data_IF_990043902991
#
_entry.id   IF_990043902991
#
_cell.length_a   1.000
_cell.length_b   1.000
_cell.length_c   1.000
_cell.angle_alpha   90.00
_cell.angle_beta   90.00
_cell.angle_gamma   90.00
#
_symmetry.space_group_name_H-M   'P 1'
#
loop_
_entity.id
_entity.type
_entity.pdbx_description
1 polymer ?
#
# COMPACT_ATOMS: atom_id res chain seq x y z
N UNK A 1 -9.80 2.47 1.69
CA UNK A 1 -10.51 1.98 1.19
C UNK A 1 -11.71 1.73 1.43
N UNK A 2 -12.05 1.21 2.71
CA UNK A 2 -13.35 0.60 3.71
C UNK A 2 -14.22 1.91 2.93
N UNK A 3 -14.07 3.08 3.22
CA UNK A 3 -15.13 4.86 2.77
C UNK A 3 -14.95 4.91 1.38
N UNK A 4 -13.95 5.15 0.91
CA UNK A 4 -13.82 5.34 -0.69
C UNK A 4 -14.62 4.31 -1.61
N UNK A 5 -14.50 3.27 -1.04
CA UNK A 5 -15.02 2.09 -2.22
C UNK A 5 -16.47 2.40 -2.32
N UNK A 6 -17.49 2.47 -0.97
CA UNK A 6 -19.15 2.51 -0.95
C UNK A 6 -19.11 3.95 -1.74
N UNK A 7 -18.31 4.89 -1.49
CA UNK A 7 -18.99 6.43 -1.86
C UNK A 7 -18.39 6.57 -3.57
N UNK A 8 -17.34 6.08 -4.46
CA UNK A 8 -17.19 5.67 -5.45
C UNK A 8 -17.63 4.52 -6.43
N UNK A 9 -18.14 3.68 -5.55
CA UNK A 9 -18.49 2.47 -6.54
C UNK A 9 -19.85 2.24 -6.08
N UNK A 10 -20.58 3.01 -4.95
CA UNK A 10 -21.61 2.80 -4.28
C UNK A 10 -22.22 1.04 -3.95
N UNK A 11 -21.38 0.71 -2.87
CA UNK A 11 -21.25 -0.80 -2.56
C UNK A 11 -21.70 -0.63 -1.05
N UNK A 12 -22.38 -0.88 -0.73
CA UNK A 12 -22.86 -1.47 1.11
C UNK A 12 -22.11 -1.03 1.25
N UNK A 13 -22.16 0.25 2.57
CA UNK A 13 -21.36 0.50 3.57
C UNK A 13 -21.34 -0.51 4.42
N UNK A 14 -19.28 -0.49 4.72
CA UNK A 14 -19.05 -1.72 5.97
C UNK A 14 -19.22 -1.22 7.34
N UNK A 15 -19.51 -0.93 8.16
CA UNK A 15 -19.08 -0.16 9.66
C UNK A 15 -18.37 -1.13 9.82
N UNK A 16 -18.35 -2.10 10.32
CA UNK A 16 -16.68 -3.21 10.49
C UNK A 16 -15.70 -3.12 10.35
N UNK A 17 -15.56 -2.63 8.48
CA UNK A 17 -14.33 -2.23 8.16
C UNK A 17 -13.92 -0.79 8.40
N UNK A 18 -15.05 0.14 8.74
CA UNK A 18 -14.55 1.24 9.58
C UNK A 18 -13.99 1.57 10.84
N UNK A 19 -14.86 0.29 11.55
CA UNK A 19 -14.39 0.48 12.79
C UNK A 19 -12.98 0.04 12.94
N UNK A 20 -12.06 -1.07 12.26
CA UNK A 20 -11.04 -1.65 11.88
C UNK A 20 -9.98 -0.40 11.79
N UNK A 21 -10.39 0.02 10.67
CA UNK A 21 -9.81 1.04 10.63
C UNK A 21 -9.33 2.55 11.32
N UNK A 22 -10.02 2.89 11.77
CA UNK A 22 -9.97 3.97 13.00
C UNK A 22 -9.01 3.02 14.34
N UNK A 23 -9.63 1.41 14.63
CA UNK A 23 -8.44 1.01 15.51
C UNK A 23 -7.08 0.94 15.06
N UNK A 24 -6.61 0.69 13.32
CA UNK A 24 -5.40 1.09 13.11
C UNK A 24 -4.72 2.42 12.98
N UNK A 25 -5.60 3.34 12.88
CA UNK A 25 -5.04 4.90 12.79
C UNK A 25 -4.98 4.99 14.10
N UNK A 26 -6.01 4.32 15.59
CA UNK A 26 -5.15 4.96 16.87
C UNK A 26 -3.99 4.24 16.88
N UNK A 27 -3.80 2.83 16.67
CA UNK A 27 -2.55 2.31 16.27
C UNK A 27 -0.90 2.55 16.46
N UNK A 28 -1.52 3.02 14.98
CA UNK A 28 -0.13 4.30 14.22
C UNK A 28 0.02 5.57 14.62
N UNK A 29 -0.90 5.88 15.63
CA UNK A 29 -1.16 7.78 16.51
C UNK A 29 -0.18 6.78 17.42
N UNK A 30 -0.50 6.09 18.79
CA UNK A 30 0.02 5.58 19.57
C UNK A 30 1.89 5.20 19.33
N UNK A 31 2.17 4.82 17.92
CA UNK A 31 3.58 4.68 18.02
C UNK A 31 4.81 6.01 17.52
N UNK A 32 3.57 7.19 16.49
CA UNK A 32 4.17 8.45 15.90
C UNK A 32 3.97 9.55 17.45
N UNK A 33 3.33 9.39 18.29
CA UNK A 33 2.71 10.41 19.51
C UNK A 33 4.12 10.61 20.52
N UNK A 34 5.38 10.14 20.27
CA UNK A 34 6.54 10.08 21.02
C UNK A 34 7.83 11.36 20.36
N UNK A 35 7.10 11.47 18.61
CA UNK A 35 8.30 12.24 18.19
C UNK A 35 7.78 13.30 17.35
N UNK A 36 7.83 14.57 17.65
CA UNK A 36 7.03 15.33 16.95
C UNK A 36 7.81 16.15 15.63
N UNK A 37 8.63 15.95 15.16
CA UNK A 37 10.00 16.02 14.06
C UNK A 37 9.30 15.32 13.03
N UNK A 38 8.52 14.00 13.17
CA UNK A 38 7.68 13.49 11.83
C UNK A 38 6.31 14.12 11.00
N UNK A 39 5.68 15.56 12.07
CA UNK A 39 4.21 15.63 11.33
C UNK A 39 4.44 15.78 10.14
N UNK A 40 5.29 16.69 8.99
CA UNK A 40 5.14 16.61 7.28
C UNK A 40 5.07 15.12 6.56
N UNK A 41 5.60 14.41 7.47
CA UNK A 41 5.82 12.91 7.29
C UNK A 41 4.37 12.43 7.21
N UNK A 42 3.74 12.43 8.29
CA UNK A 42 2.75 11.68 8.92
C UNK A 42 1.14 12.56 7.67
N UNK A 43 1.67 13.73 7.25
CA UNK A 43 0.30 14.44 6.37
C UNK A 43 0.85 13.84 5.31
N UNK A 44 1.73 13.76 4.33
CA UNK A 44 2.34 13.38 3.30
C UNK A 44 1.92 12.19 3.32
N UNK A 45 2.32 10.80 4.47
CA UNK A 45 1.48 9.90 4.45
C UNK A 45 0.20 9.60 3.90
N UNK A 46 -0.66 10.74 4.77
CA UNK A 46 -2.36 10.60 4.85
C UNK A 46 -2.73 10.50 3.34
N UNK A 47 -1.98 11.79 2.78
CA UNK A 47 -2.31 12.31 1.33
C UNK A 47 -1.66 11.09 0.79
N UNK A 48 -0.64 10.21 0.99
CA UNK A 48 -0.21 9.37 -0.31
C UNK A 48 -1.19 7.86 0.64
N UNK A 49 -1.77 7.64 1.00
CA UNK A 49 -2.46 6.44 1.47
C UNK A 49 -4.02 6.22 1.04
N UNK A 50 -4.64 8.01 1.05
CA UNK A 50 -5.77 8.63 0.10
C UNK A 50 -5.99 7.64 -0.87
N UNK A 51 -4.83 8.58 -1.90
CA UNK A 51 -4.18 8.20 -3.48
C UNK A 51 -4.00 6.68 -3.27
N UNK A 52 -3.30 6.37 -2.78
CA UNK A 52 -3.17 4.62 -2.72
C UNK A 52 -4.47 4.06 -2.56
N UNK A 53 -5.31 3.97 -1.74
CA UNK A 53 -6.62 3.70 -1.58
C UNK A 53 -7.38 3.92 -3.18
N UNK A 54 -7.31 4.81 -3.63
CA UNK A 54 -8.27 5.30 -4.98
C UNK A 54 -7.75 4.68 -6.53
N UNK A 55 -6.16 4.14 -6.11
CA UNK A 55 -6.15 3.80 -7.32
C UNK A 55 -6.25 2.26 -7.13
N UNK A 56 -6.55 1.07 -6.31
CA UNK A 56 -7.10 0.12 -6.20
C UNK A 56 -8.23 -0.01 -7.22
N UNK A 57 -9.39 0.76 -6.53
CA UNK A 57 -10.60 0.55 -6.62
C UNK A 57 -10.96 1.71 -8.46
N UNK A 58 -10.10 2.70 -8.93
CA UNK A 58 -10.05 2.92 -10.05
C UNK A 58 -9.63 1.86 -11.26
N UNK A 59 -9.08 1.29 -10.81
CA UNK A 59 -8.18 -0.11 -11.62
C UNK A 59 -9.06 -1.26 -11.68
N UNK A 60 -9.97 -1.19 -10.82
CA UNK A 60 -11.25 -2.27 -10.83
C UNK A 60 -11.87 -2.02 -11.56
N UNK A 61 -12.75 -0.82 -11.57
CA UNK A 61 -13.43 -0.20 -12.80
C UNK A 61 -13.20 -0.16 -14.24
N UNK A 62 -11.86 0.36 -14.50
CA UNK A 62 -11.51 0.17 -15.82
C UNK A 62 -11.03 -0.84 -16.43
N UNK A 63 -10.83 -1.77 -15.30
CA UNK A 63 -10.23 -3.34 -15.71
C UNK A 63 -11.80 -4.16 -15.79
N UNK A 64 -13.17 -3.88 -15.88
CA UNK A 64 -14.33 -4.55 -15.96
C UNK A 64 -14.37 -4.12 -17.62
N UNK A 65 -13.74 -3.17 -18.47
CA UNK A 65 -14.26 -2.92 -19.71
C UNK A 65 -12.81 -3.19 -20.81
N UNK A 66 -11.82 -3.71 -19.80
CA UNK A 66 -9.99 -3.18 -20.56
C UNK A 66 -9.70 -4.21 -20.15
N UNK A 67 -7.98 -4.78 -20.79
CA UNK A 67 -7.63 -5.72 -20.64
C UNK A 67 -6.16 -5.41 -19.50
N UNK A 68 -5.92 -6.02 -18.60
CA UNK A 68 -4.60 -5.74 -17.55
C UNK A 68 -3.74 -5.43 -18.21
N UNK A 69 -2.96 -5.97 -19.25
CA UNK A 69 -1.62 -4.87 -20.21
C UNK A 69 -1.98 -3.76 -20.50
N UNK A 70 -3.02 -3.86 -21.30
CA UNK A 70 -3.49 -2.41 -21.66
C UNK A 70 -3.50 -1.07 -20.61
N UNK A 71 -4.44 -1.15 -19.47
CA UNK A 71 -4.24 -0.65 -18.15
C UNK A 71 -2.87 -0.21 -17.68
N UNK A 72 -2.01 -1.48 -17.77
CA UNK A 72 -0.34 -1.00 -16.99
C UNK A 72 0.24 -0.66 -18.02
N UNK A 73 -0.02 -0.50 -19.48
CA UNK A 73 1.25 0.23 -20.40
C UNK A 73 0.64 1.62 -20.35
N UNK A 74 -0.55 2.63 -20.24
CA UNK A 74 -0.98 3.03 -19.95
C UNK A 74 -0.76 3.99 -18.38
N UNK A 75 -0.82 3.30 -17.46
CA UNK A 75 -0.55 3.59 -15.97
C UNK A 75 0.99 4.05 -16.10
N UNK A 76 1.91 3.29 -16.08
CA UNK A 76 3.37 3.48 -16.42
C UNK A 76 3.64 4.75 -17.24
N UNK A 77 3.37 4.35 -18.62
CA UNK A 77 3.50 5.75 -19.61
C UNK A 77 2.65 7.13 -18.84
N UNK A 78 1.61 7.09 -18.55
CA UNK A 78 1.26 8.27 -17.84
C UNK A 78 2.72 8.44 -16.81
N UNK A 79 2.29 7.81 -15.43
CA UNK A 79 4.00 7.60 -14.71
C UNK A 79 4.77 8.10 -15.26
N UNK A 80 5.52 8.27 -16.16
CA UNK A 80 7.29 8.26 -17.02
C UNK A 80 6.92 9.57 -17.09
N UNK A 81 5.95 9.49 -17.97
CA UNK A 81 5.63 11.36 -18.29
C UNK A 81 5.88 12.21 -17.47
N UNK A 82 5.15 11.83 -16.23
CA UNK A 82 4.25 12.77 -14.79
C UNK A 82 5.75 12.85 -14.21
N UNK A 83 6.22 12.04 -14.07
CA UNK A 83 8.16 12.04 -13.22
C UNK A 83 8.57 12.74 -14.09
N UNK A 84 8.59 12.54 -15.34
CA UNK A 84 9.91 13.28 -16.77
C UNK A 84 9.38 14.63 -16.27
N UNK A 85 8.17 15.09 -16.35
CA UNK A 85 7.88 16.93 -16.34
C UNK A 85 8.05 17.29 -14.81
N UNK A 86 8.13 16.28 -13.68
CA UNK A 86 8.26 16.83 -12.38
C UNK A 86 10.13 16.56 -11.73
N UNK A 87 10.80 16.27 -12.82
CA UNK A 87 12.55 16.43 -12.84
C UNK A 87 13.21 17.72 -12.74
N UNK A 88 12.75 18.16 -13.66
CA UNK A 88 13.36 19.77 -14.04
C UNK A 88 12.68 20.65 -13.07
N UNK A 89 11.41 20.51 -12.06
CA UNK A 89 11.38 21.09 -11.03
C UNK A 89 12.20 20.86 -9.85
N UNK A 90 12.87 19.68 -9.43
CA UNK A 90 13.19 18.84 -8.62
C UNK A 90 14.83 19.40 -8.66
N UNK A 91 15.76 19.14 -9.65
CA UNK A 91 16.83 19.56 -10.04
C UNK A 91 17.24 21.18 -9.57
N UNK A 92 15.99 22.24 -9.96
CA UNK A 92 15.87 23.66 -9.65
C UNK A 92 15.91 23.61 -7.94
N UNK A 93 15.94 22.53 -6.88
CA UNK A 93 15.41 23.13 -5.87
C UNK A 93 16.03 22.51 -5.22
N UNK A 94 16.85 21.31 -5.55
CA UNK A 94 18.05 20.05 -5.27
C UNK A 94 19.62 20.81 -6.17
N UNK A 95 20.27 20.93 -5.52
CA UNK A 95 21.74 20.97 -5.95
C UNK A 95 22.39 20.24 -5.66
N UNK A 96 23.42 19.43 -6.65
CA UNK A 96 23.87 18.47 -6.66
C UNK A 96 23.38 16.51 -6.99
N UNK A 97 22.21 16.70 -7.62
CA UNK A 97 21.10 15.21 -7.46
C UNK A 97 22.39 14.88 -9.00
N UNK A 98 22.61 13.71 -9.15
CA UNK A 98 23.11 12.54 -10.05
C UNK A 98 22.32 11.98 -10.71
N UNK A 99 21.48 12.57 -11.72
CA UNK A 99 20.51 11.57 -12.58
C UNK A 99 20.62 10.25 -13.65
N UNK A 100 22.06 10.26 -13.72
CA UNK A 100 22.55 9.06 -14.82
C UNK A 100 22.85 8.33 -13.48
N UNK A 101 22.69 7.01 -13.60
CA UNK A 101 22.48 5.45 -12.64
C UNK A 101 24.17 5.24 -12.93
N UNK A 102 24.84 4.53 -11.69
CA UNK A 102 25.61 3.82 -12.03
C UNK A 102 25.49 2.30 -13.01
N UNK A 103 26.09 1.77 -13.53
CA UNK A 103 26.44 0.28 -14.10
C UNK A 103 25.83 -0.45 -13.24
N UNK A 104 25.84 -0.26 -11.77
CA UNK A 104 25.51 -1.58 -10.47
C UNK A 104 23.68 -1.05 -10.44
N UNK A 105 23.49 0.40 -10.30
CA UNK A 105 22.18 1.08 -10.60
C UNK A 105 21.54 0.18 -11.25
N UNK A 106 22.14 0.15 -12.40
CA UNK A 106 21.36 -0.03 -13.85
C UNK A 106 20.51 -1.63 -13.72
N UNK A 107 21.87 -2.26 -13.21
CA UNK A 107 21.23 -3.61 -12.90
C UNK A 107 20.08 -3.91 -11.92
N UNK A 108 19.94 -3.41 -10.41
CA UNK A 108 18.93 -2.94 -9.79
C UNK A 108 17.49 -2.33 -10.09
N UNK A 109 17.65 -1.27 -11.20
CA UNK A 109 16.58 -0.90 -11.85
C UNK A 109 15.94 -2.14 -12.85
N UNK A 110 17.14 -2.79 -13.70
CA UNK A 110 16.33 -3.80 -14.48
C UNK A 110 15.24 -4.97 -13.24
N UNK A 111 15.86 -5.09 -12.40
CA UNK A 111 15.23 -6.10 -11.57
C UNK A 111 14.23 -5.30 -11.31
N UNK A 112 14.12 -4.19 -10.66
CA UNK A 112 12.75 -3.65 -10.07
C UNK A 112 11.97 -3.57 -10.91
N UNK A 113 12.10 -2.87 -12.45
CA UNK A 113 11.24 -2.62 -13.24
C UNK A 113 10.74 -3.72 -14.05
N UNK A 114 11.63 -4.77 -14.21
CA UNK A 114 10.89 -5.82 -14.97
C UNK A 114 10.17 -6.91 -14.03
N UNK A 115 10.89 -7.22 -12.67
CA UNK A 115 10.36 -8.43 -11.73
C UNK A 115 9.55 -7.47 -10.75
N UNK A 116 9.68 -6.80 -10.18
CA UNK A 116 8.72 -5.87 -9.13
C UNK A 116 7.26 -4.96 -10.04
N UNK A 117 8.08 -4.53 -10.85
CA UNK A 117 7.17 -3.82 -11.43
C UNK A 117 5.86 -4.55 -12.80
N UNK A 118 6.76 -4.59 -13.54
CA UNK A 118 6.05 -5.58 -15.11
C UNK A 118 5.12 -7.42 -14.53
N UNK A 119 6.26 -7.65 -14.04
CA UNK A 119 5.52 -9.45 -13.59
C UNK A 119 4.77 -8.96 -12.11
N UNK A 120 5.05 -8.59 -11.19
CA UNK A 120 4.25 -8.59 -9.98
C UNK A 120 2.61 -8.01 -10.36
N UNK A 121 2.83 -6.85 -11.07
CA UNK A 121 1.42 -5.63 -11.34
C UNK A 121 0.72 -6.57 -12.16
N UNK A 122 1.11 -7.36 -13.46
CA UNK A 122 0.51 -8.26 -13.88
C UNK A 122 -0.15 -9.76 -13.13
N UNK A 123 0.50 -10.41 -12.43
CA UNK A 123 0.32 -11.57 -11.07
C UNK A 123 -0.45 -10.73 -10.86
N UNK A 124 -0.78 -9.51 -9.98
CA UNK A 124 -1.58 -8.69 -9.26
C UNK A 124 -2.94 -8.98 -10.18
N UNK A 125 -2.84 -7.81 -11.26
CA UNK A 125 -3.96 -7.77 -12.06
C UNK A 125 -5.03 -8.92 -12.38
N UNK A 126 -3.75 -10.11 -12.98
CA UNK A 126 -4.28 -11.29 -12.61
C UNK A 126 -5.41 -12.24 -11.80
N UNK A 127 -4.62 -12.06 -10.51
CA UNK A 127 -5.24 -12.80 -9.42
C UNK A 127 -6.30 -11.89 -9.17
N UNK A 128 -6.36 -10.71 -9.18
CA UNK A 128 -8.07 -10.13 -9.21
C UNK A 128 -9.02 -10.55 -9.73
N UNK A 129 -8.62 -10.72 -11.11
CA UNK A 129 -9.59 -11.98 -11.84
C UNK A 129 -9.83 -13.36 -11.96
N UNK A 130 -8.91 -13.99 -10.84
CA UNK A 130 -9.03 -14.97 -10.34
C UNK A 130 -9.89 -15.44 -9.06
N UNK A 131 -8.86 -14.68 -8.49
CA UNK A 131 -9.31 -14.69 -6.72
C UNK A 131 -10.94 -14.19 -6.47
N UNK A 132 -11.55 -14.89 -5.60
CA UNK A 132 -11.98 -13.98 -4.52
C UNK A 132 -12.34 -12.53 -4.02
N UNK A 133 -12.97 -11.83 -3.88
CA UNK A 133 -13.18 -10.41 -3.29
C UNK A 133 -12.35 -11.15 -1.71
N UNK A 134 -12.59 -11.96 -0.99
CA UNK A 134 -12.26 -12.69 0.35
C UNK A 134 -10.81 -12.61 0.04
N UNK A 135 -10.00 -13.60 -0.55
CA UNK A 135 -8.99 -13.66 -0.74
C UNK A 135 -7.76 -12.55 -0.98
N UNK A 136 -8.33 -12.11 -1.72
CA UNK A 136 -7.95 -10.66 -2.04
C UNK A 136 -7.36 -9.71 -0.85
N UNK A 137 -8.56 -9.78 -0.58
CA UNK A 137 -9.32 -8.77 0.94
C UNK A 137 -7.91 -9.26 2.44
N UNK A 138 -8.16 -10.76 2.51
CA UNK A 138 -6.96 -11.33 3.33
C UNK A 138 -5.73 -10.88 2.87
N UNK A 139 -5.45 -11.35 1.84
CA UNK A 139 -4.15 -11.19 1.02
C UNK A 139 -3.54 -9.72 1.43
N UNK A 140 -4.25 -8.18 1.20
CA UNK A 140 -3.65 -7.22 1.42
C UNK A 140 -3.50 -7.18 3.09
N UNK A 141 -4.32 -7.87 3.99
CA UNK A 141 -4.62 -7.71 5.07
C UNK A 141 -3.56 -8.23 6.39
N UNK A 142 -2.51 -9.27 5.36
CA UNK A 142 -1.54 -9.81 5.64
C UNK A 142 -0.19 -8.83 5.11
N UNK A 143 -0.13 -8.45 4.49
CA UNK A 143 1.01 -7.45 3.69
C UNK A 143 1.86 -6.99 5.38
N UNK A 144 1.14 -6.35 6.26
CA UNK A 144 1.59 -5.65 7.58
C UNK A 144 2.20 -6.60 8.28
N UNK A 145 1.58 -7.97 8.38
CA UNK A 145 2.18 -9.00 9.65
C UNK A 145 3.25 -9.65 8.83
N UNK A 146 3.53 -9.53 7.34
CA UNK A 146 4.78 -9.84 6.92
C UNK A 146 5.84 -9.16 6.72
N UNK A 147 5.51 -7.93 6.37
CA UNK A 147 6.36 -6.69 6.15
C UNK A 147 7.20 -6.56 8.13
N UNK A 148 6.14 -7.23 8.98
CA UNK A 148 6.94 -6.25 10.01
C UNK A 148 7.93 -7.64 10.18
N UNK A 149 7.47 -9.10 10.25
CA UNK A 149 8.32 -10.01 10.29
C UNK A 149 9.62 -10.50 9.60
N UNK A 150 9.83 -9.70 7.71
CA UNK A 150 10.60 -9.13 7.63
C UNK A 150 11.34 -8.35 8.06
N UNK A 151 10.58 -7.27 8.68
CA UNK A 151 12.06 -6.06 9.06
C UNK A 151 12.72 -6.42 10.04
N UNK A 152 12.16 -7.99 10.80
CA UNK A 152 12.76 -8.32 11.96
C UNK A 152 13.90 -9.31 11.49
N UNK A 153 13.49 -10.57 10.54
CA UNK A 153 14.54 -11.06 10.39
C UNK A 153 15.86 -10.89 9.50
N UNK A 154 15.66 -9.58 8.61
CA UNK A 154 16.57 -8.92 7.41
C UNK A 154 17.05 -8.12 8.17
N UNK A 155 16.93 -7.05 8.79
CA UNK A 155 17.27 -5.57 9.43
C UNK A 155 17.37 -5.89 11.02
N UNK A 156 17.09 -6.91 11.85
CA UNK A 156 17.83 -7.27 12.77
C UNK A 156 17.24 -5.95 13.52
N UNK A 157 16.24 -5.22 13.41
CA UNK A 157 15.91 -3.87 13.91
C UNK A 157 14.96 -4.36 15.65
N UNK A 158 14.65 -5.42 15.68
CA UNK A 158 14.69 -6.07 17.04
C UNK A 158 15.42 -5.04 18.70
N UNK A 159 17.07 -4.86 18.17
CA UNK A 159 17.68 -3.80 19.30
C UNK A 159 17.19 -2.33 18.88
N UNK A 160 16.69 -1.74 18.25
CA UNK A 160 16.06 -0.45 18.09
C UNK A 160 15.05 0.02 18.47
N UNK A 161 14.15 -0.58 19.17
CA UNK A 161 12.77 -0.46 19.03
C UNK A 161 12.11 -0.72 20.54
N UNK A 162 11.78 0.49 20.83
CA UNK A 162 11.23 0.65 22.08
C UNK A 162 9.74 -0.12 22.50
N UNK A 163 9.70 -0.39 23.81
CA UNK A 163 8.68 -0.67 24.68
C UNK A 163 7.13 -0.50 23.73
N UNK A 164 6.88 0.73 23.84
CA UNK A 164 5.78 1.11 22.58
C UNK A 164 5.75 0.47 21.31
N UNK A 165 6.63 0.72 20.67
CA UNK A 165 6.59 -0.29 19.23
C UNK A 165 5.63 -1.59 19.68
N UNK A 166 6.35 -2.12 20.06
CA UNK A 166 5.58 -3.76 20.87
C UNK A 166 4.10 -3.72 21.31
N UNK A 167 4.10 -2.46 21.94
CA UNK A 167 2.13 -1.97 22.30
C UNK A 167 1.74 -2.05 20.72
N UNK A 168 1.71 -0.66 20.23
CA UNK A 168 1.44 -0.40 19.13
C UNK A 168 1.15 -1.50 18.26
N UNK A 169 2.50 -3.04 17.59
CA UNK A 169 2.22 -3.63 16.92
C UNK A 169 1.58 -4.59 17.77
N UNK A 170 0.91 -4.51 19.05
CA UNK A 170 0.37 -5.47 19.02
C UNK A 170 -1.30 -5.28 18.58
N UNK A 171 -1.49 -4.04 19.04
CA UNK A 171 -2.81 -3.00 18.43
C UNK A 171 -2.90 -3.46 16.79
N UNK A 172 -2.11 -3.31 16.04
CA UNK A 172 -1.93 -3.54 14.38
C UNK A 172 -2.53 -5.12 14.31
N UNK A 173 -1.54 -6.46 15.54
CA UNK A 173 -2.21 -7.31 15.16
C UNK A 173 -3.33 -8.13 15.44
N UNK A 174 -3.85 -7.37 16.53
CA UNK A 174 -4.86 -7.86 17.38
C UNK A 174 -6.15 -7.29 15.93
N UNK A 175 -6.41 -5.81 15.32
CA UNK A 175 -6.91 -5.39 14.20
C UNK A 175 -7.42 -6.09 13.18
N UNK A 176 -6.47 -6.78 12.85
CA UNK A 176 -5.83 -7.85 11.58
C UNK A 176 -6.61 -9.34 12.08
N UNK A 177 -5.48 -9.49 12.88
CA UNK A 177 -6.95 -10.73 13.45
C UNK A 177 -8.22 -10.67 13.66
N UNK A 178 -8.72 -9.70 14.05
CA UNK A 178 -10.45 -9.20 14.00
C UNK A 178 -11.36 -8.50 12.14
N UNK A 179 -10.17 -8.42 12.41
CA UNK A 179 -10.51 -8.10 11.11
C UNK A 179 -10.92 -9.45 9.60
N UNK A 180 -9.82 -10.41 9.56
CA UNK A 180 -9.47 -11.92 9.31
C UNK A 180 -10.75 -12.71 9.65
N UNK A 181 -11.20 -12.32 11.58
CA UNK A 181 -12.32 -13.39 11.82
C UNK A 181 -13.41 -12.93 11.51
N UNK A 182 -13.89 -11.00 11.05
CA UNK A 182 -15.01 -10.70 10.59
C UNK A 182 -15.64 -11.19 9.37
N UNK A 183 -14.17 -11.25 8.68
CA UNK A 183 -14.63 -11.50 7.09
C UNK A 183 -14.80 -12.82 7.39
N UNK A 184 -14.22 -14.09 7.99
CA UNK A 184 -14.62 -15.15 7.80
C UNK A 184 -15.66 -15.52 8.26
N UNK A 185 -16.54 -14.88 9.35
CA UNK A 185 -17.76 -15.12 9.28
C UNK A 185 -19.01 -14.67 8.66
N UNK A 186 -18.46 -13.63 7.92
CA UNK A 186 -19.57 -12.67 6.58
C UNK A 186 -19.67 -13.52 5.48
N UNK A 187 -18.22 -14.51 5.42
CA UNK A 187 -18.35 -16.04 3.71
C UNK A 187 -18.95 -16.90 4.16
N UNK A 188 -19.59 -17.26 5.68
CA UNK A 188 -19.76 -18.62 6.28
C UNK A 188 -21.46 -18.03 6.34
N UNK A 189 -22.48 -17.02 6.12
CA UNK A 189 -23.28 -16.93 6.28
C UNK A 189 -23.84 -16.26 4.61
N UNK A 190 -23.39 -16.36 3.67
CA UNK A 190 -23.58 -16.36 2.44
C UNK A 190 -23.80 -17.84 2.07
#
# INVERSE_FOLDING_TARGET
TAVLEPVILQKKFDGAEVMLGILTLLGVYIIFHFDTQYTTGIIMGVISALLASLFPILNREILRNTNVETLLVWQQSFGFLFIALLVPFYLKWEEGVRLLPTLKDWGWLLVLSWFCSVWAFQLSGAALKKLSAFTVNLAFNLEPVYGILLAFVVYREDQLLNKWFYVGLSFILIALALHMLLLKRRSRSL
#
